data_IF_989971594262
#
_entry.id   IF_989971594262
#
_cell.length_a   1.000
_cell.length_b   1.000
_cell.length_c   1.000
_cell.angle_alpha   90.00
_cell.angle_beta   90.00
_cell.angle_gamma   90.00
#
_symmetry.space_group_name_H-M   'P 1'
#
loop_
_entity.id
_entity.type
_entity.pdbx_description
1 polymer ?
#
# COMPACT_ATOMS: atom_id res chain seq x y z
N UNK A 1 18.96 -9.31 -7.37
CA UNK A 1 19.10 -10.77 -7.46
C UNK A 1 20.31 -11.24 -8.03
N UNK A 2 20.22 -12.32 -8.01
CA UNK A 2 21.17 -13.05 -8.91
C UNK A 2 20.15 -14.84 -9.25
N UNK A 3 21.07 -15.42 -9.65
CA UNK A 3 20.68 -16.57 -10.25
C UNK A 3 19.98 -17.45 -8.98
N UNK A 4 20.73 -17.21 -7.40
CA UNK A 4 20.89 -18.08 -7.00
C UNK A 4 19.91 -17.88 -5.71
N UNK A 5 19.29 -16.51 -5.73
CA UNK A 5 18.23 -15.70 -4.32
C UNK A 5 18.25 -14.69 -5.79
N UNK A 6 16.40 -14.24 -5.35
CA UNK A 6 16.13 -13.34 -5.85
C UNK A 6 15.75 -12.53 -4.72
N UNK A 7 16.91 -11.66 -4.17
CA UNK A 7 16.79 -10.69 -3.02
C UNK A 7 16.98 -9.65 -3.09
N UNK A 8 16.48 -8.17 -2.37
CA UNK A 8 16.12 -6.91 -2.77
C UNK A 8 17.53 -6.30 -1.95
N UNK A 9 19.02 -7.12 -1.60
CA UNK A 9 20.03 -6.60 -0.78
C UNK A 9 21.30 -7.14 -1.22
N UNK A 10 22.24 -7.00 -0.97
CA UNK A 10 23.77 -7.64 -1.12
C UNK A 10 24.01 -8.15 0.65
N UNK A 11 24.84 -8.49 0.87
CA UNK A 11 24.98 -8.86 2.10
C UNK A 11 26.84 -7.84 1.80
N UNK A 12 26.94 -7.66 2.82
CA UNK A 12 28.19 -7.46 3.37
C UNK A 12 29.70 -8.12 3.85
N UNK A 13 30.09 -8.90 2.96
CA UNK A 13 30.93 -10.20 3.39
C UNK A 13 31.72 -9.72 4.68
N UNK A 14 32.13 -10.30 6.06
CA UNK A 14 32.85 -10.06 6.90
C UNK A 14 34.19 -10.02 6.45
N UNK A 15 34.37 -10.84 6.04
CA UNK A 15 35.64 -11.56 5.87
C UNK A 15 36.32 -10.67 4.86
N UNK A 16 35.97 -10.45 3.56
CA UNK A 16 36.57 -9.09 2.88
C UNK A 16 36.26 -8.02 2.52
N UNK A 17 34.89 -7.61 3.78
CA UNK A 17 34.51 -6.39 3.50
C UNK A 17 33.65 -6.07 2.18
N UNK A 18 33.18 -6.80 1.36
CA UNK A 18 32.67 -6.66 -0.14
C UNK A 18 31.35 -6.89 -0.08
N UNK A 19 30.49 -6.33 -1.11
CA UNK A 19 29.24 -6.56 -1.17
C UNK A 19 28.76 -7.64 -2.12
N UNK A 20 28.00 -8.40 -1.75
CA UNK A 20 27.76 -9.66 -3.10
C UNK A 20 26.08 -9.88 -2.61
N UNK A 21 25.37 -10.29 -3.73
CA UNK A 21 24.02 -10.58 -3.78
C UNK A 21 23.53 -11.36 -2.86
N UNK A 22 24.39 -12.63 -3.14
CA UNK A 22 24.42 -14.09 -2.06
C UNK A 22 25.56 -14.93 -1.92
N UNK A 23 25.89 -15.71 -0.99
CA UNK A 23 27.16 -16.60 -0.62
C UNK A 23 27.67 -17.20 -1.47
N UNK A 24 26.57 -17.73 -2.74
CA UNK A 24 27.27 -18.44 -3.80
C UNK A 24 27.67 -17.42 -4.77
N UNK A 25 27.26 -16.84 -4.37
CA UNK A 25 28.06 -15.36 -5.33
C UNK A 25 29.50 -14.71 -5.18
N UNK A 26 29.20 -14.89 -3.88
CA UNK A 26 30.84 -15.23 -2.81
C UNK A 26 31.68 -15.77 -3.10
N UNK A 27 31.28 -17.16 -3.00
CA UNK A 27 32.09 -18.63 -2.87
C UNK A 27 32.39 -18.77 -3.86
N UNK A 28 31.96 -18.41 -5.24
CA UNK A 28 31.72 -18.37 -6.75
C UNK A 28 33.59 -17.00 -6.99
N UNK A 29 33.27 -15.93 -6.29
CA UNK A 29 34.26 -14.92 -7.16
C UNK A 29 35.25 -14.97 -6.57
N UNK A 30 35.59 -15.58 -4.87
CA UNK A 30 36.18 -15.64 -3.86
C UNK A 30 37.46 -16.58 -3.34
N UNK A 31 38.57 -16.88 -3.36
CA UNK A 31 39.14 -18.07 -2.73
C UNK A 31 38.73 -18.58 -1.64
N UNK A 32 37.85 -17.98 -1.16
CA UNK A 32 37.47 -18.56 0.25
C UNK A 32 35.79 -17.97 0.35
N UNK A 33 36.26 -19.03 1.46
CA UNK A 33 33.61 -18.90 1.65
C UNK A 33 33.75 -17.96 3.01
N UNK A 34 32.33 -17.59 2.65
CA UNK A 34 31.60 -16.70 3.16
C UNK A 34 30.69 -17.43 4.23
N UNK A 35 31.04 -16.94 5.86
CA UNK A 35 29.81 -17.80 6.93
C UNK A 35 29.09 -16.68 6.88
N UNK A 36 27.59 -17.14 6.41
CA UNK A 36 26.62 -16.21 7.06
C UNK A 36 26.25 -15.97 7.86
N UNK A 37 26.26 -17.02 9.20
CA UNK A 37 25.62 -16.29 9.90
C UNK A 37 27.15 -15.32 10.59
N UNK A 38 27.91 -15.11 10.00
CA UNK A 38 28.84 -13.48 10.76
C UNK A 38 28.30 -12.40 10.01
N UNK A 39 27.52 -12.36 8.82
CA UNK A 39 26.80 -11.56 8.04
C UNK A 39 25.81 -10.39 8.91
N UNK A 40 26.95 -9.11 9.60
CA UNK A 40 26.27 -8.39 10.47
C UNK A 40 25.54 -7.10 9.48
N UNK A 41 26.11 -7.24 8.32
CA UNK A 41 25.05 -6.28 7.63
C UNK A 41 24.73 -6.33 6.22
N UNK A 42 23.73 -5.68 5.54
CA UNK A 42 22.93 -5.72 4.42
C UNK A 42 22.86 -3.80 4.01
N UNK A 43 22.86 -4.10 2.35
CA UNK A 43 22.82 -3.16 1.55
C UNK A 43 21.71 -3.03 0.77
N UNK A 44 20.82 -2.56 1.05
CA UNK A 44 19.90 -2.30 -0.19
C UNK A 44 20.02 -2.28 -1.57
N UNK A 45 19.45 -2.82 -2.39
CA UNK A 45 19.55 -2.36 -3.75
C UNK A 45 19.50 -1.12 -4.28
N UNK A 46 18.24 -0.76 -3.24
CA UNK A 46 17.54 0.20 -4.16
C UNK A 46 17.80 1.93 -4.10
N UNK A 47 18.09 1.74 -2.26
CA UNK A 47 18.69 2.76 -1.78
C UNK A 47 20.18 3.21 -1.31
N UNK A 48 21.04 1.74 -1.74
CA UNK A 48 22.71 1.52 -1.10
C UNK A 48 22.61 1.60 0.45
N UNK A 49 21.68 2.55 0.66
CA UNK A 49 22.00 2.08 2.75
C UNK A 49 21.95 0.90 3.07
N UNK A 50 23.62 0.98 3.50
CA UNK A 50 23.75 -0.30 4.99
C UNK A 50 22.74 -0.21 6.19
N UNK A 51 22.74 -1.28 6.28
CA UNK A 51 21.58 -1.87 7.27
C UNK A 51 22.10 -2.45 8.28
N UNK A 52 21.87 -2.65 9.62
CA UNK A 52 22.21 -4.02 10.48
C UNK A 52 21.69 -4.92 9.94
N UNK A 53 21.72 -6.11 10.60
CA UNK A 53 20.67 -7.60 10.77
C UNK A 53 20.24 -7.62 11.78
N UNK A 54 18.92 -7.45 12.25
CA UNK A 54 18.28 -7.65 13.36
C UNK A 54 18.78 -8.85 14.41
N UNK A 55 18.21 -8.62 15.67
CA UNK A 55 18.63 -9.91 16.30
C UNK A 55 18.14 -11.36 16.32
N UNK A 56 17.29 -11.49 15.54
CA UNK A 56 16.89 -13.11 14.93
C UNK A 56 17.22 -13.77 13.76
N UNK A 57 18.39 -14.86 14.26
CA UNK A 57 18.34 -15.02 12.88
C UNK A 57 17.67 -15.72 11.84
N UNK A 58 17.34 -14.97 11.01
CA UNK A 58 16.25 -16.15 9.94
C UNK A 58 15.74 -14.47 9.35
N UNK A 59 16.19 -13.93 8.12
CA UNK A 59 15.91 -12.93 7.48
C UNK A 59 16.76 -11.26 7.96
N UNK A 60 17.42 -11.56 7.44
CA UNK A 60 17.75 -10.11 7.07
C UNK A 60 16.50 -8.74 6.95
N UNK A 61 17.07 -7.59 7.58
CA UNK A 61 16.14 -6.19 7.77
C UNK A 61 16.15 -5.78 6.30
N UNK A 62 15.84 -6.13 5.32
CA UNK A 62 15.91 -5.81 4.02
C UNK A 62 14.67 -5.45 3.46
N UNK A 63 14.42 -4.45 4.01
CA UNK A 63 13.82 -2.95 3.61
C UNK A 63 12.78 -3.89 2.36
N UNK A 64 11.25 -4.80 2.60
CA UNK A 64 10.97 -5.18 1.56
C UNK A 64 9.98 -3.66 0.46
N UNK A 65 10.77 -3.95 -0.56
CA UNK A 65 10.90 -2.64 -1.72
C UNK A 65 9.21 -2.81 -2.23
N UNK A 66 8.45 -2.08 -1.94
CA UNK A 66 7.12 -2.22 -3.16
C UNK A 66 7.77 -1.59 -4.60
N UNK A 67 7.83 -2.27 -5.41
CA UNK A 67 8.23 -1.92 -6.49
C UNK A 67 9.03 -2.30 -7.29
N UNK A 68 9.30 -2.58 -8.83
CA UNK A 68 10.55 -2.32 -9.73
C UNK A 68 10.44 -1.02 -10.52
N UNK A 69 12.08 -0.26 -10.65
CA UNK A 69 12.20 0.35 -10.65
C UNK A 69 13.55 1.46 -10.62
N UNK A 70 14.37 2.37 -11.29
CA UNK A 70 15.55 3.25 -10.96
C UNK A 70 15.71 3.62 -9.67
N UNK A 71 16.83 3.70 -9.29
CA UNK A 71 17.18 4.16 -7.70
C UNK A 71 16.14 5.54 -7.12
N UNK A 72 16.65 6.23 -8.64
CA UNK A 72 15.69 7.86 -8.30
C UNK A 72 14.54 8.09 -7.96
N UNK A 73 13.93 6.57 -8.25
CA UNK A 73 12.50 7.08 -8.24
C UNK A 73 11.96 6.48 -6.76
N UNK A 74 12.94 6.66 -5.59
CA UNK A 74 12.70 5.92 -4.45
C UNK A 74 13.37 6.64 -3.35
N UNK A 75 12.37 7.01 -2.58
CA UNK A 75 13.18 7.17 -0.81
C UNK A 75 12.76 6.11 -0.20
N UNK A 76 14.17 6.66 0.98
CA UNK A 76 13.63 5.40 1.90
C UNK A 76 13.01 6.24 3.48
N UNK A 77 11.93 5.44 3.72
CA UNK A 77 11.47 6.26 5.12
C UNK A 77 12.09 5.49 6.43
N UNK A 78 12.65 6.38 7.04
CA UNK A 78 13.53 5.58 8.41
C UNK A 78 12.57 5.16 9.41
N UNK A 79 11.16 5.97 9.52
CA UNK A 79 10.19 5.56 10.50
C UNK A 79 9.60 4.51 10.18
N UNK A 80 9.17 4.07 8.47
CA UNK A 80 8.42 2.72 8.29
C UNK A 80 9.38 1.79 7.73
N UNK A 81 10.38 1.82 8.25
CA UNK A 81 11.89 1.14 7.57
C UNK A 81 11.44 0.43 5.69
N UNK A 82 11.03 1.26 5.28
CA UNK A 82 10.44 1.20 3.90
C UNK A 82 10.86 1.83 2.74
N UNK A 83 11.07 0.86 1.49
CA UNK A 83 11.52 1.81 0.31
C UNK A 83 10.37 2.14 -0.61
N UNK A 84 10.21 3.34 -0.53
CA UNK A 84 8.56 3.85 -0.89
C UNK A 84 9.54 4.88 -2.32
N UNK A 85 8.49 4.70 -3.49
CA UNK A 85 8.16 5.57 -4.33
C UNK A 85 8.39 7.31 -4.34
N UNK A 86 9.15 7.92 -5.27
CA UNK A 86 9.01 9.58 -4.67
C UNK A 86 7.91 10.29 -4.22
N UNK A 87 7.03 9.53 -5.47
CA UNK A 87 5.36 10.12 -5.58
C UNK A 87 4.67 10.11 -3.85
N UNK A 88 5.32 9.09 -2.89
CA UNK A 88 4.88 8.85 -2.21
C UNK A 88 5.69 9.58 -0.73
N UNK A 89 6.50 10.24 -0.92
CA UNK A 89 7.31 11.60 -0.43
C UNK A 89 6.51 12.70 0.01
N UNK A 90 6.07 12.62 1.57
CA UNK A 90 5.59 13.13 2.51
C UNK A 90 3.90 13.00 1.97
N UNK A 91 3.45 12.21 1.43
CA UNK A 91 2.02 11.28 1.02
C UNK A 91 1.81 10.48 1.76
N UNK A 92 2.60 9.90 2.43
CA UNK A 92 2.20 8.30 2.76
C UNK A 92 1.90 8.68 4.21
N UNK A 93 1.01 7.93 4.80
CA UNK A 93 0.60 7.43 6.21
C UNK A 93 2.18 6.96 6.90
N UNK A 94 2.60 7.24 7.25
CA UNK A 94 3.67 6.39 7.90
C UNK A 94 2.89 5.48 9.32
N UNK A 95 3.25 4.56 8.99
CA UNK A 95 2.63 3.64 10.21
C UNK A 95 4.25 2.87 10.80
N UNK A 96 4.72 2.80 11.84
CA UNK A 96 6.22 2.26 12.24
C UNK A 96 5.75 0.65 12.24
N UNK A 97 6.77 -0.15 12.04
CA UNK A 97 6.95 -1.67 11.83
C UNK A 97 5.75 -2.28 10.89
N UNK A 98 4.99 -1.75 9.75
CA UNK A 98 3.97 -1.90 9.24
C UNK A 98 4.52 -2.75 8.13
N UNK A 99 5.95 -3.05 8.11
CA UNK A 99 6.53 -4.59 7.43
C UNK A 99 6.17 -5.84 8.18
N UNK A 100 5.93 -5.74 8.89
CA UNK A 100 6.53 -6.86 10.21
C UNK A 100 4.62 -7.62 10.30
N UNK A 101 3.94 -7.49 9.58
CA UNK A 101 2.75 -8.33 9.39
C UNK A 101 2.63 -9.45 8.12
N UNK A 102 1.78 -10.05 8.77
CA UNK A 102 1.21 -10.99 7.48
C UNK A 102 0.28 -10.45 6.49
N UNK A 103 0.60 -10.80 5.44
CA UNK A 103 -0.51 -10.20 4.54
C UNK A 103 -1.68 -10.89 4.44
N UNK A 104 -2.89 -9.74 4.88
CA UNK A 104 -4.66 -10.07 5.41
C UNK A 104 -5.10 -11.28 4.30
N UNK A 105 -4.59 -11.33 3.12
CA UNK A 105 -4.91 -11.98 1.99
C UNK A 105 -4.13 -13.49 1.63
N UNK A 106 -3.27 -13.31 1.32
CA UNK A 106 -2.47 -14.78 1.22
C UNK A 106 -1.75 -15.48 2.41
N UNK A 107 -1.74 -14.39 3.61
CA UNK A 107 -1.26 -15.02 4.99
C UNK A 107 0.43 -15.51 4.83
N UNK A 108 1.21 -14.39 4.28
CA UNK A 108 2.75 -14.31 3.52
C UNK A 108 2.83 -13.25 4.58
N UNK A 109 4.02 -13.68 5.30
CA UNK A 109 4.98 -12.49 5.65
C UNK A 109 5.11 -11.39 5.08
N UNK A 110 4.97 -10.14 4.59
CA UNK A 110 5.04 -8.93 4.39
C UNK A 110 6.25 -8.68 3.64
N UNK A 111 7.07 -8.71 4.42
CA UNK A 111 9.05 -8.59 5.15
C UNK A 111 9.66 -9.73 3.92
N UNK A 112 8.97 -10.68 3.95
CA UNK A 112 10.66 -11.88 3.77
C UNK A 112 9.37 -12.51 2.57
N UNK A 113 8.27 -12.29 2.16
CA UNK A 113 7.69 -12.95 0.89
C UNK A 113 8.56 -12.33 -0.36
N UNK A 114 8.46 -13.40 -1.73
CA UNK A 114 9.37 -12.90 -2.44
C UNK A 114 8.13 -12.12 -3.78
N UNK A 115 7.09 -11.78 -3.39
CA UNK A 115 6.20 -10.91 -3.70
C UNK A 115 6.13 -9.50 -3.55
N UNK A 116 6.29 -8.84 -3.82
CA UNK A 116 6.40 -6.91 -3.90
C UNK A 116 5.51 -6.96 -2.99
N UNK A 117 5.17 -6.28 -1.91
CA UNK A 117 4.28 -5.55 -1.39
C UNK A 117 3.84 -4.42 -2.14
N UNK A 118 2.74 -3.50 -1.93
CA UNK A 118 2.01 -2.44 -2.34
C UNK A 118 0.89 -1.50 -1.53
N UNK A 119 1.82 -0.65 -1.32
CA UNK A 119 1.10 0.44 -0.10
C UNK A 119 0.21 0.96 -0.23
N UNK A 120 -1.31 0.54 -0.10
CA UNK A 120 -1.87 1.28 -0.88
C UNK A 120 -2.70 2.94 0.29
N UNK A 121 -3.20 3.70 -0.52
CA UNK A 121 -3.73 4.75 0.04
C UNK A 121 -3.44 5.31 1.48
N UNK A 122 -4.32 4.55 2.00
CA UNK A 122 -4.57 4.21 3.17
C UNK A 122 -3.53 3.70 4.60
N UNK A 123 -2.41 3.23 3.72
CA UNK A 123 -1.30 2.87 4.59
C UNK A 123 -1.35 1.26 4.69
N UNK A 124 -2.19 0.36 4.15
CA UNK A 124 -1.91 -1.05 4.72
C UNK A 124 -1.04 -1.34 3.14
N UNK A 125 -0.31 -2.26 3.64
CA UNK A 125 0.23 -3.49 2.99
C UNK A 125 -0.67 -4.51 2.12
N UNK A 126 -0.17 -4.74 0.68
CA UNK A 126 -0.80 -5.74 0.54
C UNK A 126 -0.05 -6.71 -0.87
N UNK A 127 0.41 -7.97 -0.77
CA UNK A 127 1.39 -8.87 -1.68
C UNK A 127 0.31 -8.38 -3.48
N UNK A 128 1.28 -8.30 -3.93
CA UNK A 128 0.90 -7.94 -5.61
C UNK A 128 -0.59 -7.20 -5.94
N UNK A 129 -0.81 -6.42 -7.35
CA UNK A 129 -1.69 -5.25 -7.55
C UNK A 129 -3.03 -6.29 -7.19
N UNK A 130 -3.85 -5.19 -6.31
CA UNK A 130 -5.05 -5.24 -6.32
C UNK A 130 -5.92 -5.11 -7.68
N UNK A 131 -6.36 -6.14 -7.90
CA UNK A 131 -7.16 -6.73 -9.34
C UNK A 131 -8.58 -5.65 -8.69
N UNK A 132 -9.25 -4.81 -9.29
CA UNK A 132 -10.53 -4.60 -9.07
C UNK A 132 -11.23 -5.18 -10.04
N UNK A 133 -10.78 -6.90 -10.02
CA UNK A 133 -11.72 -7.74 -10.66
C UNK A 133 -11.60 -8.74 -9.85
N UNK A 134 -11.29 -9.12 -8.14
CA UNK A 134 -10.77 -10.05 -7.44
C UNK A 134 -12.23 -9.58 -6.45
N UNK A 135 -13.93 -9.25 -6.74
CA UNK A 135 -14.68 -9.25 -6.81
C UNK A 135 -15.11 -8.00 -5.08
N UNK A 136 -13.79 -7.93 -4.66
CA UNK A 136 -14.11 -6.73 -3.89
C UNK A 136 -13.88 -4.84 -4.00
N UNK A 137 -14.14 -4.92 -5.35
CA UNK A 137 -14.06 -3.67 -6.13
C UNK A 137 -12.60 -2.51 -5.94
N UNK A 138 -13.00 -1.61 -5.78
CA UNK A 138 -11.71 -0.68 -5.67
C UNK A 138 -11.09 -0.24 -4.25
N UNK A 139 -12.08 -1.20 -3.10
CA UNK A 139 -11.88 -0.84 -2.00
C UNK A 139 -10.14 -2.11 -1.14
N UNK A 140 -9.82 -1.19 -0.18
CA UNK A 140 -9.01 -1.95 0.73
C UNK A 140 -10.35 -2.81 1.29
N UNK A 141 -9.63 -3.99 1.11
CA UNK A 141 -9.87 -5.18 2.13
C UNK A 141 -9.88 -5.00 3.46
N UNK A 142 -9.31 -4.05 4.45
CA UNK A 142 -8.87 -3.87 5.74
C UNK A 142 -9.38 -3.34 6.20
N UNK A 143 -9.87 -1.91 5.49
CA UNK A 143 -10.75 -0.48 6.16
C UNK A 143 -11.61 0.15 5.16
N UNK A 144 -11.70 -0.64 4.01
CA UNK A 144 -13.08 0.33 2.50
C UNK A 144 -12.70 1.47 2.29
N UNK A 145 -11.02 2.03 2.67
CA UNK A 145 -11.32 2.84 2.27
C UNK A 145 -10.32 2.64 0.62
N UNK A 146 -10.43 3.57 -0.74
CA UNK A 146 -10.32 3.78 -1.86
C UNK A 146 -8.91 2.88 -1.73
N UNK A 147 -8.57 1.77 -2.51
CA UNK A 147 -7.08 1.25 -3.06
C UNK A 147 -6.58 1.80 -4.15
N UNK A 148 -7.08 2.53 -4.66
CA UNK A 148 -6.36 3.04 -5.91
C UNK A 148 -7.05 4.82 -6.05
N UNK A 149 -6.45 5.38 -7.06
CA UNK A 149 -6.79 6.47 -7.70
C UNK A 149 -8.39 6.60 -8.05
N UNK A 150 -9.31 7.25 -7.70
CA UNK A 150 -10.87 6.52 -8.37
C UNK A 150 -10.83 7.93 -9.09
N UNK A 151 -10.08 9.19 -9.05
CA UNK A 151 -10.49 10.43 -9.83
C UNK A 151 -11.08 10.19 -11.34
N UNK A 152 -10.88 9.63 -12.01
CA UNK A 152 -11.34 9.42 -13.30
C UNK A 152 -12.67 8.85 -13.25
N UNK A 153 -12.79 7.72 -12.36
CA UNK A 153 -14.02 6.85 -12.18
C UNK A 153 -14.79 7.88 -11.54
N UNK A 154 -14.83 8.98 -10.54
CA UNK A 154 -15.71 9.71 -9.87
C UNK A 154 -16.34 10.69 -10.61
N UNK A 155 -15.42 11.34 -11.66
CA UNK A 155 -15.63 11.67 -12.97
C UNK A 155 -17.05 11.04 -13.82
N UNK A 156 -16.76 10.14 -14.10
CA UNK A 156 -17.63 9.62 -14.71
C UNK A 156 -18.62 9.29 -13.80
N UNK A 157 -19.07 8.87 -12.78
CA UNK A 157 -19.96 8.46 -12.04
C UNK A 157 -21.09 10.46 -11.63
N UNK A 158 -20.19 11.51 -11.83
CA UNK A 158 -20.81 12.37 -11.53
C UNK A 158 -21.82 12.61 -13.14
N UNK A 159 -21.15 12.12 -14.20
CA UNK A 159 -21.85 12.26 -15.53
C UNK A 159 -22.92 11.20 -15.23
N UNK A 160 -22.81 9.89 -14.84
CA UNK A 160 -23.86 9.64 -15.03
C UNK A 160 -25.00 9.89 -13.82
N UNK A 161 -24.50 10.20 -12.50
CA UNK A 161 -25.89 11.12 -11.76
C UNK A 161 -26.70 12.09 -12.64
N UNK A 162 -25.99 13.03 -13.43
CA UNK A 162 -26.26 13.95 -14.07
C UNK A 162 -27.24 13.41 -15.07
N UNK A 163 -26.98 12.64 -15.90
CA UNK A 163 -27.86 11.68 -16.78
C UNK A 163 -29.14 10.98 -16.35
N UNK A 164 -29.41 10.67 -15.08
CA UNK A 164 -30.23 9.88 -14.79
C UNK A 164 -30.74 10.50 -13.29
N UNK A 165 -31.80 11.48 -13.59
CA UNK A 165 -32.68 12.52 -13.40
C UNK A 165 -33.45 11.20 -11.94
N UNK A 166 -33.49 11.66 -10.57
CA UNK A 166 -33.95 10.64 -9.73
C UNK A 166 -35.45 10.69 -9.83
N UNK A 167 -36.34 9.23 -9.70
CA UNK A 167 -37.60 9.58 -9.39
C UNK A 167 -38.28 10.78 -8.77
N UNK A 168 -39.69 11.16 -8.87
CA UNK A 168 -40.00 12.46 -8.11
C UNK A 168 -39.94 12.04 -6.76
N UNK A 169 -40.61 10.69 -5.86
CA UNK A 169 -40.43 10.37 -4.70
C UNK A 169 -39.28 10.71 -4.27
N UNK A 170 -38.12 10.40 -4.49
CA UNK A 170 -36.93 10.75 -4.37
C UNK A 170 -36.01 11.90 -4.60
N UNK A 171 -36.71 12.93 -4.91
CA UNK A 171 -36.01 14.13 -5.90
C UNK A 171 -35.88 14.84 -4.83
N UNK A 172 -36.36 14.84 -3.86
CA UNK A 172 -36.06 16.05 -2.22
C UNK A 172 -35.52 15.03 -1.54
N UNK A 173 -35.09 13.86 -1.19
CA UNK A 173 -34.26 12.97 -0.06
C UNK A 173 -32.97 13.29 0.05
N UNK A 174 -32.99 13.74 1.20
CA UNK A 174 -31.50 14.06 1.58
C UNK A 174 -31.33 12.94 2.49
N UNK A 175 -30.01 11.86 2.67
CA UNK A 175 -28.66 11.23 3.64
C UNK A 175 -27.95 11.15 4.40
N UNK A 176 -27.80 10.90 5.17
CA UNK A 176 -26.22 11.52 5.92
C UNK A 176 -25.64 9.78 5.55
N UNK A 177 -24.47 10.65 5.08
CA UNK A 177 -23.35 9.74 5.14
C UNK A 177 -22.13 9.08 5.35
N UNK A 178 -21.05 8.61 6.08
CA UNK A 178 -19.78 8.77 6.53
C UNK A 178 -18.73 8.02 5.09
N UNK A 179 -18.19 9.02 4.84
CA UNK A 179 -16.94 8.76 3.65
C UNK A 179 -15.82 7.86 3.88
N UNK A 180 -15.61 7.01 3.52
CA UNK A 180 -14.58 5.47 3.76
C UNK A 180 -13.05 5.85 3.28
N UNK A 181 -12.70 7.12 2.55
CA UNK A 181 -11.98 8.12 2.32
C UNK A 181 -11.41 9.15 3.19
N UNK A 182 -12.08 9.98 3.25
CA UNK A 182 -11.67 11.13 4.09
C UNK A 182 -12.54 11.05 5.99
N UNK A 183 -13.27 10.04 5.90
CA UNK A 183 -13.76 9.27 7.12
C UNK A 183 -14.68 10.72 8.22
N UNK A 184 -15.53 12.05 6.95
CA UNK A 184 -15.80 13.16 7.05
C UNK A 184 -17.21 12.91 7.49
N UNK A 185 -18.25 13.00 7.82
CA UNK A 185 -19.95 13.18 7.79
C UNK A 185 -20.44 13.81 6.84
N UNK A 186 -21.28 13.51 5.99
CA UNK A 186 -22.17 15.21 5.23
C UNK A 186 -23.20 14.72 4.49
N UNK A 187 -24.23 15.53 4.91
CA UNK A 187 -25.89 15.70 4.65
C UNK A 187 -25.64 16.31 2.78
N UNK A 188 -26.55 14.49 1.80
CA UNK A 188 -25.94 14.88 0.49
C UNK A 188 -27.37 14.86 0.17
N UNK A 189 -27.78 14.75 -1.16
CA UNK A 189 -28.30 14.48 -1.80
C UNK A 189 -28.52 12.91 -2.02
N UNK A 190 -29.55 11.87 -1.81
CA UNK A 190 -29.69 10.67 -2.41
C UNK A 190 -29.70 10.45 -3.70
N UNK A 191 -29.11 9.37 -4.32
CA UNK A 191 -29.34 9.36 -5.65
C UNK A 191 -28.70 7.73 -5.51
N UNK A 192 -29.54 6.65 -6.44
CA UNK A 192 -29.16 5.58 -6.69
C UNK A 192 -28.03 5.43 -7.34
N UNK A 193 -27.21 5.75 -8.28
CA UNK A 193 -26.00 5.51 -8.58
C UNK A 193 -24.73 5.54 -7.42
N UNK A 194 -24.68 6.51 -6.59
CA UNK A 194 -24.08 6.72 -5.59
C UNK A 194 -23.98 8.16 -5.09
N UNK A 195 -23.25 8.62 -3.74
CA UNK A 195 -23.74 9.12 -2.91
C UNK A 195 -21.98 10.29 -3.06
N UNK A 196 -22.18 11.45 -3.20
CA UNK A 196 -20.69 12.24 -3.05
C UNK A 196 -20.93 12.91 -2.09
N UNK A 197 -19.45 12.19 -1.40
CA UNK A 197 -18.91 13.34 -0.46
C UNK A 197 -18.47 14.52 -0.73
N UNK A 198 -18.95 15.53 0.23
CA UNK A 198 -18.73 17.23 -0.14
C UNK A 198 -17.60 17.19 0.18
N UNK A 199 -16.60 16.98 1.02
CA UNK A 199 -15.11 16.88 1.49
C UNK A 199 -13.70 16.74 0.63
N UNK A 200 -14.30 15.66 -0.40
CA UNK A 200 -13.12 15.01 -0.68
C UNK A 200 -13.80 14.26 -2.11
N UNK A 201 -14.95 14.63 -2.66
CA UNK A 201 -15.35 14.52 -3.92
C UNK A 201 -15.64 12.79 -4.25
N UNK A 202 -15.59 11.81 -2.86
CA UNK A 202 -15.60 10.35 -3.23
C UNK A 202 -16.64 9.94 -2.88
N UNK A 203 -17.33 9.28 -3.99
CA UNK A 203 -18.02 8.08 -4.02
C UNK A 203 -18.25 6.68 -3.24
N UNK A 204 -16.77 7.14 -2.77
CA UNK A 204 -16.94 6.00 -1.66
C UNK A 204 -17.29 5.91 -0.24
N UNK A 205 -18.67 6.17 -0.50
CA UNK A 205 -19.56 6.42 1.22
C UNK A 205 -20.70 5.19 1.17
N UNK A 206 -20.94 5.34 2.84
CA UNK A 206 -22.20 4.74 3.56
C UNK A 206 -22.75 4.96 4.22
N UNK A 207 -24.07 5.05 3.75
CA UNK A 207 -25.49 5.80 4.29
C UNK A 207 -24.86 5.32 6.21
N UNK A 208 -25.06 6.80 7.02
CA UNK A 208 -24.93 6.51 7.85
C UNK A 208 -26.18 6.12 8.72
N UNK A 209 -26.86 4.99 9.46
CA UNK A 209 -28.51 5.01 9.37
C UNK A 209 -28.82 5.72 10.65
N UNK A 210 -28.46 7.00 10.84
CA UNK A 210 -29.33 7.92 11.95
C UNK A 210 -30.04 8.78 11.14
N UNK A 211 -30.59 8.88 10.04
CA UNK A 211 -31.42 9.85 9.63
C UNK A 211 -32.30 9.42 7.96
N UNK A 212 -33.51 9.58 8.14
CA UNK A 212 -34.09 9.22 6.49
C UNK A 212 -35.01 11.03 7.08
N UNK A 213 -34.70 12.15 6.07
CA UNK A 213 -34.82 13.30 5.88
C UNK A 213 -35.97 13.82 4.86
N UNK A 214 -37.17 13.41 5.00
CA UNK A 214 -38.12 13.87 4.04
C UNK A 214 -38.48 15.19 4.24
N UNK A 215 -38.23 16.35 2.81
CA UNK A 215 -38.28 17.56 3.25
C UNK A 215 -39.65 18.49 3.54
N UNK A 216 -40.61 17.32 4.00
CA UNK A 216 -41.84 17.32 4.33
C UNK A 216 -42.39 17.61 5.60
N UNK A 217 -41.60 17.19 6.70
CA UNK A 217 -41.67 17.83 8.00
C UNK A 217 -41.18 18.42 8.78
N UNK A 218 -40.31 19.85 7.88
CA UNK A 218 -40.50 20.98 8.53
C UNK A 218 -41.44 22.30 8.38
#
# INVERSE_FOLDING_TARGET
>A
GCEHYRRGCRLRAPCCGKLYPCRLCHDGAEEHQLDRFRVSEVQCIRCRLLQKVGPGGGGAEVTAGVGIGPKEDFFHCSKCNLCLSLSLRGKHKCIENVSRQDCPICLEDIHTSRVGAHVLPCGHLLHRPFSPLSGRGYRCPLCMHSALDMTRYWRQLDNEVAQTPMPTEYQNMMVEILCNDCNARSTVQFHLLGMKCQNCESYNTAQDGRCRLSLEEQ
#
